data_IF_376164497478
#
_entry.id   IF_376164497478
#
_cell.length_a   1.000
_cell.length_b   1.000
_cell.length_c   1.000
_cell.angle_alpha   90.00
_cell.angle_beta   90.00
_cell.angle_gamma   90.00
#
_symmetry.space_group_name_H-M   'P 1'
#
loop_
_entity.id
_entity.type
_entity.pdbx_description
1 polymer ?
#
# COMPACT_ATOMS: atom_id res chain seq x y z
N UNK A 1 -35.41 12.25 7.75
CA UNK A 1 -33.95 11.70 7.78
C UNK A 1 -33.45 12.99 8.91
N UNK A 2 -32.90 12.47 10.22
CA UNK A 2 -32.11 12.99 11.12
C UNK A 2 -30.98 13.65 10.59
N UNK A 3 -30.63 15.28 10.64
CA UNK A 3 -29.27 14.82 10.03
C UNK A 3 -28.22 14.48 11.46
N UNK A 4 -27.29 13.63 11.14
CA UNK A 4 -26.69 13.37 11.87
C UNK A 4 -25.52 12.72 10.92
N UNK A 5 -23.76 12.02 12.05
CA UNK A 5 -23.14 11.86 11.26
C UNK A 5 -23.23 10.56 11.89
N UNK A 6 -23.47 9.75 10.40
CA UNK A 6 -23.02 8.03 10.06
C UNK A 6 -21.65 7.66 11.01
N UNK A 7 -22.35 6.40 12.10
CA UNK A 7 -21.17 6.09 12.44
C UNK A 7 -20.53 5.41 11.58
N UNK A 8 -19.22 5.14 11.44
CA UNK A 8 -18.48 4.92 10.61
C UNK A 8 -18.43 2.53 10.80
N UNK A 9 -19.08 2.62 11.65
CA UNK A 9 -19.11 1.27 12.23
C UNK A 9 -21.03 0.82 11.91
N UNK A 10 -21.62 1.57 11.25
CA UNK A 10 -22.81 1.08 10.49
C UNK A 10 -22.93 0.37 9.19
N UNK A 11 -21.64 0.36 7.93
CA UNK A 11 -21.31 -0.43 7.06
C UNK A 11 -20.85 -1.74 7.31
N UNK A 12 -20.11 -2.29 8.44
CA UNK A 12 -19.69 -3.08 8.84
C UNK A 12 -20.90 -4.09 9.51
N UNK A 13 -21.40 -3.32 10.39
CA UNK A 13 -23.06 -4.40 11.20
C UNK A 13 -23.71 -5.06 9.95
N UNK A 14 -23.90 -4.10 9.09
CA UNK A 14 -24.61 -4.10 7.67
C UNK A 14 -24.29 -5.03 6.98
N UNK A 15 -22.84 -5.45 6.82
CA UNK A 15 -21.92 -6.37 6.16
C UNK A 15 -21.94 -8.29 6.61
N UNK A 16 -21.79 -7.65 8.14
CA UNK A 16 -22.13 -8.97 9.07
C UNK A 16 -23.79 -9.80 9.06
N UNK A 17 -24.58 -8.59 9.02
CA UNK A 17 -26.08 -9.09 8.49
C UNK A 17 -26.22 -9.74 7.08
N UNK A 18 -25.33 -9.44 6.23
CA UNK A 18 -25.25 -10.05 5.04
C UNK A 18 -24.79 -11.56 4.70
N UNK A 19 -24.05 -11.77 5.80
CA UNK A 19 -23.25 -13.14 6.18
C UNK A 19 -21.81 -12.92 5.31
N UNK A 20 -21.12 -11.21 5.32
CA UNK A 20 -19.71 -11.79 4.97
C UNK A 20 -19.16 -12.05 6.13
N UNK A 21 -17.66 -12.64 5.72
CA UNK A 21 -16.68 -13.79 6.60
C UNK A 21 -16.32 -12.56 7.69
N UNK A 22 -16.22 -13.29 9.23
CA UNK A 22 -15.50 -12.84 10.63
C UNK A 22 -14.16 -12.26 9.88
N UNK A 23 -13.64 -12.29 9.41
CA UNK A 23 -12.26 -12.62 8.84
C UNK A 23 -12.64 -10.90 8.02
N UNK A 24 -13.12 -11.21 7.04
CA UNK A 24 -13.10 -9.65 6.54
C UNK A 24 -13.74 -8.58 6.84
N UNK A 25 -14.76 -9.11 8.29
CA UNK A 25 -15.13 -7.84 8.86
C UNK A 25 -14.32 -6.94 10.41
N UNK A 26 -13.38 -8.10 10.31
CA UNK A 26 -11.64 -7.79 11.24
C UNK A 26 -11.13 -7.11 10.44
N UNK A 27 -10.96 -7.68 9.14
CA UNK A 27 -9.81 -6.87 8.36
C UNK A 27 -10.53 -4.88 7.84
N UNK A 28 -11.88 -4.95 7.76
CA UNK A 28 -12.52 -4.07 7.61
C UNK A 28 -12.56 -2.94 8.53
N UNK A 29 -12.87 -3.31 9.44
CA UNK A 29 -12.23 -2.83 11.31
C UNK A 29 -11.03 -2.10 11.46
N UNK A 30 -10.17 -3.00 11.20
CA UNK A 30 -8.82 -2.73 11.11
C UNK A 30 -8.48 -1.56 10.70
N UNK A 31 -8.91 -1.33 9.40
CA UNK A 31 -8.83 -0.12 8.64
C UNK A 31 -9.66 0.61 8.70
N UNK A 32 -10.46 0.88 8.96
CA UNK A 32 -11.44 1.53 10.01
C UNK A 32 -10.86 2.64 10.80
N UNK A 33 -10.34 2.20 11.98
CA UNK A 33 -9.27 2.28 12.81
C UNK A 33 -8.30 3.11 12.51
N UNK A 34 -7.71 2.73 11.82
CA UNK A 34 -6.64 3.59 11.02
C UNK A 34 -6.62 4.90 10.17
N UNK A 35 -8.03 4.89 9.49
CA UNK A 35 -8.46 5.86 8.85
C UNK A 35 -8.82 7.11 9.96
N UNK A 36 -9.26 6.34 10.99
CA UNK A 36 -9.78 7.25 12.12
C UNK A 36 -8.62 8.05 13.18
N UNK A 37 -7.56 6.79 13.55
CA UNK A 37 -6.48 7.18 14.21
C UNK A 37 -5.56 8.21 12.73
N UNK A 38 -5.97 8.72 11.94
CA UNK A 38 -4.69 9.28 10.66
C UNK A 38 -3.37 8.36 10.80
N UNK A 39 -3.45 7.04 10.78
CA UNK A 39 -2.40 6.24 10.43
C UNK A 39 -2.58 5.70 8.96
N UNK A 40 -1.62 5.73 8.73
CA UNK A 40 -1.32 5.08 7.17
C UNK A 40 -2.20 3.93 7.30
N UNK A 41 -3.26 3.50 5.82
CA UNK A 41 -3.67 1.96 6.30
C UNK A 41 -2.52 1.23 5.83
N UNK A 42 -2.84 0.26 6.65
CA UNK A 42 -1.50 -0.78 6.27
C UNK A 42 -1.73 -1.47 5.25
N UNK A 43 -1.16 -1.68 4.28
CA UNK A 43 -1.26 -2.37 2.79
C UNK A 43 -1.08 -3.73 3.11
N UNK A 44 -1.61 -4.78 2.76
CA UNK A 44 -1.61 -5.89 3.27
C UNK A 44 -0.19 -6.68 2.33
N UNK A 45 0.68 -7.01 3.38
CA UNK A 45 1.54 -6.88 2.80
C UNK A 45 1.65 -8.70 2.53
N UNK A 46 1.85 -8.69 0.81
CA UNK A 46 2.13 -10.07 0.27
C UNK A 46 3.59 -10.17 -0.10
N UNK A 47 4.36 -10.81 -0.34
CA UNK A 47 5.28 -11.07 -0.52
C UNK A 47 6.18 -10.70 -1.98
N UNK A 48 5.07 -10.63 -2.82
CA UNK A 48 5.37 -9.86 -4.31
C UNK A 48 5.01 -8.55 -4.54
N UNK A 49 4.15 -8.03 -3.29
CA UNK A 49 4.29 -6.36 -3.30
C UNK A 49 5.50 -6.20 -2.12
N UNK A 50 6.17 -6.69 -1.08
CA UNK A 50 6.87 -6.21 -0.41
C UNK A 50 8.43 -6.62 -1.31
N UNK A 51 8.54 -7.36 -2.02
CA UNK A 51 9.64 -7.83 -3.36
C UNK A 51 9.64 -6.39 -4.29
N UNK A 52 8.37 -6.05 -4.56
CA UNK A 52 8.63 -4.62 -5.60
C UNK A 52 8.96 -3.70 -4.91
N UNK A 53 8.15 -3.64 -3.55
CA UNK A 53 8.35 -1.93 -2.48
C UNK A 53 10.04 -1.85 -2.25
N UNK A 54 10.73 -2.94 -1.95
CA UNK A 54 12.06 -3.00 -2.05
C UNK A 54 13.14 -2.99 -3.42
N UNK A 55 12.12 -3.55 -4.33
CA UNK A 55 13.02 -3.24 -6.20
C UNK A 55 13.02 -1.66 -6.25
N UNK A 56 11.61 -0.86 -5.63
CA UNK A 56 11.71 0.17 -5.70
C UNK A 56 12.49 1.06 -4.99
N UNK A 57 12.43 0.53 -3.60
CA UNK A 57 13.66 1.41 -2.89
C UNK A 57 15.36 1.26 -3.44
N UNK A 58 15.37 0.20 -3.73
CA UNK A 58 16.96 0.07 -4.86
C UNK A 58 16.66 1.12 -5.86
N UNK A 59 16.33 0.69 -6.56
CA UNK A 59 16.32 1.58 -8.16
C UNK A 59 16.53 3.04 -8.06
N UNK A 60 15.66 3.99 -6.34
CA UNK A 60 15.63 5.23 -5.96
C UNK A 60 16.93 5.53 -5.52
N UNK A 61 17.09 4.48 -4.68
CA UNK A 61 18.63 4.47 -4.11
C UNK A 61 19.94 4.80 -5.03
N UNK A 62 20.20 4.12 -6.30
CA UNK A 62 20.44 3.79 -6.90
C UNK A 62 20.69 5.46 -8.05
N UNK A 63 19.83 5.84 -8.37
CA UNK A 63 18.96 7.28 -8.69
C UNK A 63 19.65 8.53 -8.29
N UNK A 64 19.30 9.21 -6.85
CA UNK A 64 19.77 9.27 -6.26
C UNK A 64 21.45 9.56 -5.49
N UNK A 65 21.90 8.85 -5.60
CA UNK A 65 23.46 7.98 -5.66
C UNK A 65 24.47 8.59 -7.24
N UNK A 66 23.55 8.79 -8.36
CA UNK A 66 24.01 8.94 -9.54
C UNK A 66 24.70 10.23 -10.24
N UNK A 67 25.64 10.01 -10.46
CA UNK A 67 26.30 11.35 -11.25
C UNK A 67 26.45 11.59 -12.64
N UNK A 68 25.25 11.95 -13.01
CA UNK A 68 25.54 12.08 -14.94
C UNK A 68 26.83 12.83 -15.37
N UNK A 69 27.27 13.38 -14.76
CA UNK A 69 29.13 14.09 -14.82
C UNK A 69 29.86 12.91 -15.07
N UNK A 70 30.13 11.60 -14.18
CA UNK A 70 30.97 10.67 -13.96
C UNK A 70 30.21 9.22 -13.94
N UNK A 71 29.15 9.43 -14.77
CA UNK A 71 28.41 8.09 -15.19
C UNK A 71 28.05 7.96 -16.60
N UNK A 72 28.23 6.55 -17.09
CA UNK A 72 27.51 5.76 -17.63
C UNK A 72 25.99 5.66 -17.72
N UNK A 73 25.51 6.76 -18.54
CA UNK A 73 23.59 6.45 -18.23
C UNK A 73 23.33 5.43 -19.16
N UNK A 74 23.56 4.92 -20.18
CA UNK A 74 23.18 3.62 -20.53
C UNK A 74 23.11 2.57 -19.67
N UNK A 75 24.65 2.40 -19.04
CA UNK A 75 24.37 1.05 -17.82
C UNK A 75 23.82 1.24 -16.79
N UNK A 76 23.40 2.67 -16.41
CA UNK A 76 22.68 2.73 -14.97
C UNK A 76 21.45 2.67 -15.55
N UNK A 77 20.51 2.79 -16.73
CA UNK A 77 18.95 2.50 -16.31
C UNK A 77 19.16 0.95 -16.85
N UNK A 78 19.96 0.22 -17.87
CA UNK A 78 19.70 -1.60 -17.32
C UNK A 78 20.28 -1.53 -15.91
N UNK A 79 20.33 -0.84 -15.20
CA UNK A 79 20.86 -1.69 -13.61
C UNK A 79 19.67 -1.46 -12.75
N UNK A 80 19.09 0.02 -13.22
CA UNK A 80 17.72 0.37 -12.67
C UNK A 80 16.55 -0.20 -13.07
N UNK A 81 16.21 -0.37 -14.34
CA UNK A 81 15.02 -1.07 -14.95
C UNK A 81 15.48 -2.37 -15.96
N UNK A 82 15.63 -3.32 -15.15
CA UNK A 82 15.89 -4.71 -15.89
C UNK A 82 15.19 -5.03 -16.43
N UNK A 83 15.06 -5.51 -17.51
CA UNK A 83 14.19 -6.22 -18.39
C UNK A 83 12.81 -7.30 -17.27
N UNK A 84 11.84 -7.20 -17.71
CA UNK A 84 11.04 -8.30 -16.87
C UNK A 84 10.91 -9.42 -17.30
N UNK A 85 11.09 -10.25 -16.62
CA UNK A 85 11.46 -12.13 -16.55
C UNK A 85 10.17 -12.76 -16.76
#
# INVERSE_FOLDING_TARGET
>A
LVPGQALLSFGLHCAQLAGVPSEVIQRAASVLEDIHSKRPVRRMICDNLAAKDKQYQDAMAKLLAFDPRKGDLNHFFEDVFPPEA
#
